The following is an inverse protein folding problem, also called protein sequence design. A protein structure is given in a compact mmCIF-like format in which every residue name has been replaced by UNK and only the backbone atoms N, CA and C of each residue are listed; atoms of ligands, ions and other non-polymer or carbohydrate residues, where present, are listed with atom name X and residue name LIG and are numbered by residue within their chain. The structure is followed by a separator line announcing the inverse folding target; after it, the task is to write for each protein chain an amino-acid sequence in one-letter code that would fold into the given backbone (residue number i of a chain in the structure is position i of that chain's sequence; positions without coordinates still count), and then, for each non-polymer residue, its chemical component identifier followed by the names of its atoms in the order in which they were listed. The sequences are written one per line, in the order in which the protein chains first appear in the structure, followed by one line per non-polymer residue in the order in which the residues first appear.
data_IF_722271253024
#
_entry.id   IF_722271253024
#
_cell.length_a   1.000
_cell.length_b   1.000
_cell.length_c   1.000
_cell.angle_alpha   90.00
_cell.angle_beta   90.00
_cell.angle_gamma   90.00
#
_symmetry.space_group_name_H-M   'P 1'
#
loop_
_entity.id
_entity.type
_entity.pdbx_description
1 polymer ?
#
# COMPACT_ATOMS: atom_id res chain seq x y z
N UNK A 1 -13.81 9.81 -7.70
CA UNK A 1 -13.41 8.71 -8.47
C UNK A 1 -12.52 8.05 -7.71
N UNK A 2 -12.64 6.53 -6.79
CA UNK A 2 -12.15 6.05 -5.89
C UNK A 2 -10.52 5.77 -5.61
N UNK A 3 -10.17 5.78 -4.59
CA UNK A 3 -8.65 5.34 -4.65
C UNK A 3 -8.38 4.27 -3.38
N UNK A 4 -7.75 3.10 -3.77
CA UNK A 4 -7.60 1.57 -3.84
C UNK A 4 -6.08 1.65 -2.95
N UNK A 5 -5.84 1.26 -2.21
CA UNK A 5 -4.52 0.91 -1.44
C UNK A 5 -4.49 -0.32 -1.05
N UNK A 6 -3.60 -1.29 -1.30
CA UNK A 6 -3.39 -2.49 -1.81
C UNK A 6 -1.59 -2.84 -0.97
N UNK A 7 -1.68 -3.95 0.17
CA UNK A 7 -0.48 -3.84 0.90
C UNK A 7 -0.84 -5.52 0.66
N UNK A 8 1.17 -5.86 -0.21
CA UNK A 8 1.23 -7.22 -0.31
C UNK A 8 2.08 -7.57 0.32
N UNK A 9 2.04 -8.98 0.98
CA UNK A 9 3.01 -9.52 1.53
C UNK A 9 3.93 -10.65 0.64
N UNK A 10 4.84 -10.25 0.81
CA UNK A 10 6.05 -10.89 0.21
C UNK A 10 6.81 -11.88 0.94
N UNK A 11 7.13 -13.02 0.51
CA UNK A 11 7.55 -13.95 1.63
C UNK A 11 9.15 -14.42 0.80
N UNK A 12 10.17 -14.31 1.45
CA UNK A 12 11.37 -15.29 0.91
C UNK A 12 11.21 -16.39 1.25
N UNK A 13 12.28 -17.31 0.50
CA UNK A 13 12.65 -18.35 0.70
C UNK A 13 13.54 -18.79 2.34
N UNK A 14 14.18 -18.19 2.78
CA UNK A 14 15.06 -17.57 4.39
C UNK A 14 13.92 -17.27 5.38
N UNK A 15 12.39 -17.39 4.70
CA UNK A 15 12.15 -16.73 5.78
C UNK A 15 11.64 -14.84 6.26
N UNK A 16 12.29 -14.56 5.68
CA UNK A 16 11.72 -13.05 5.63
C UNK A 16 10.66 -12.74 4.70
N UNK A 17 9.74 -11.73 5.78
CA UNK A 17 8.30 -11.26 4.94
C UNK A 17 8.62 -9.44 4.74
N UNK A 18 8.24 -9.35 3.33
CA UNK A 18 8.07 -7.83 3.08
C UNK A 18 6.80 -7.51 2.40
N UNK A 19 6.36 -6.12 2.94
CA UNK A 19 4.76 -6.16 2.59
C UNK A 19 5.15 -4.54 1.72
N UNK A 20 5.18 -4.62 0.58
CA UNK A 20 4.89 -3.49 -0.52
C UNK A 20 3.33 -3.16 -0.21
N UNK A 21 3.81 -2.04 -0.76
CA UNK A 21 2.39 -1.12 -0.53
C UNK A 21 2.06 -0.78 -2.30
N UNK A 22 0.80 -0.42 -2.63
CA UNK A 22 0.34 0.67 -4.27
C UNK A 22 -0.74 0.92 -3.95
N UNK A 23 -0.82 2.26 -4.62
CA UNK A 23 -2.08 3.12 -4.27
C UNK A 23 -2.97 2.99 -5.75
N UNK A 24 -3.73 2.55 -6.36
CA UNK A 24 -4.23 2.65 -7.34
C UNK A 24 -5.33 3.57 -7.42
N UNK A 25 -6.27 4.03 -8.65
CA UNK A 25 -7.08 4.91 -9.10
C UNK A 25 -7.84 4.59 -9.98
N UNK A 26 -8.88 3.88 -10.50
CA UNK A 26 -9.88 3.56 -11.25
C UNK A 26 -9.06 2.48 -12.11
N UNK A 27 -8.34 1.31 -11.53
CA UNK A 27 -8.12 0.21 -12.34
C UNK A 27 -6.39 0.66 -12.70
N UNK A 28 -5.98 1.61 -12.43
CA UNK A 28 -4.53 2.22 -12.66
C UNK A 28 -3.92 2.57 -11.46
N UNK A 29 -2.59 1.84 -11.88
CA UNK A 29 -1.30 2.11 -10.46
C UNK A 29 -1.18 3.59 -10.75
N UNK A 30 -1.03 4.14 -9.86
CA UNK A 30 -0.62 5.88 -9.83
C UNK A 30 0.50 6.16 -8.81
N UNK A 31 0.49 5.06 -7.52
CA UNK A 31 2.17 4.89 -6.79
C UNK A 31 2.02 3.82 -6.45
N UNK A 32 3.87 3.48 -6.32
CA UNK A 32 4.11 2.46 -5.85
C UNK A 32 5.32 2.84 -4.23
N UNK A 33 5.13 2.33 -3.39
CA UNK A 33 6.03 2.30 -1.94
C UNK A 33 7.03 1.77 -1.67
N UNK A 34 7.72 1.97 -0.88
CA UNK A 34 8.70 1.27 -0.30
C UNK A 34 8.17 -0.18 0.53
N UNK A 35 9.40 -0.89 0.26
CA UNK A 35 8.97 -2.36 1.38
C UNK A 35 8.86 -1.96 2.49
N UNK A 36 8.17 -2.48 3.19
CA UNK A 36 8.38 -2.43 4.89
C UNK A 36 8.27 -3.99 5.19
N UNK A 37 8.48 -3.55 6.82
CA UNK A 37 8.96 -5.14 7.20
C UNK A 37 7.64 -5.64 7.99
N UNK A 38 6.86 -4.51 8.27
CA UNK A 38 5.39 -5.35 8.63
C UNK A 38 4.32 -4.85 8.00
N UNK A 39 3.32 -5.20 7.91
CA UNK A 39 2.11 -4.97 7.10
C UNK A 39 1.51 -3.59 7.95
N UNK A 40 1.89 -3.47 8.81
CA UNK A 40 0.62 -2.16 9.48
C UNK A 40 2.01 -0.76 9.28
N UNK A 41 2.99 -0.91 9.16
CA UNK A 41 3.98 0.03 8.60
C UNK A 41 3.67 0.26 6.85
N UNK A 42 3.34 -0.34 6.14
CA UNK A 42 3.06 -0.29 4.86
C UNK A 42 1.74 0.28 4.85
N UNK A 43 0.89 -0.22 5.90
CA UNK A 43 -0.71 0.65 5.97
C UNK A 43 -0.69 1.94 6.13
N UNK A 44 0.50 2.09 7.16
CA UNK A 44 0.82 3.47 7.79
C UNK A 44 1.04 4.86 6.59
N UNK A 45 2.07 3.77 6.11
CA UNK A 45 2.42 4.83 4.92
C UNK A 45 1.68 5.54 4.00
N UNK A 46 1.17 4.18 2.99
CA UNK A 46 0.24 4.30 2.22
C UNK A 46 -0.92 5.01 2.57
N UNK A 47 -1.65 5.05 3.93
CA UNK A 47 -2.48 6.45 4.43
C UNK A 47 -1.98 7.28 4.40
N UNK A 48 -0.79 7.55 5.06
CA UNK A 48 -0.14 9.03 4.85
C UNK A 48 -0.22 9.55 3.88
N UNK A 49 0.36 8.50 2.61
CA UNK A 49 0.60 9.60 0.83
C UNK A 49 -0.44 9.88 0.52
N UNK A 50 -1.57 8.72 0.82
CA UNK A 50 -2.91 9.38 0.38
C UNK A 50 -3.61 10.40 0.78
N UNK A 51 -3.67 11.21 2.09
CA UNK A 51 -3.90 11.71 2.65
C UNK A 51 -3.19 13.28 2.89
N UNK A 52 -1.55 13.07 2.32
CA UNK A 52 -0.94 14.20 2.63
C UNK A 52 -0.15 14.42 1.21
N UNK A 53 -0.25 13.38 0.12
CA UNK A 53 0.10 13.61 -0.99
C UNK A 53 -1.07 13.50 -2.25
N UNK A 54 -2.11 12.59 -2.13
CA UNK A 54 -3.53 12.63 -2.87
C UNK A 54 -4.29 13.74 -2.36
N UNK A 55 -4.43 14.15 -0.91
CA UNK A 55 -5.08 14.87 -0.59
C UNK A 55 -6.63 14.26 -0.02
N UNK A 56 -6.81 12.80 -0.64
CA UNK A 56 -7.92 12.00 -0.09
C UNK A 56 -7.42 10.70 0.36
N UNK A 57 -8.54 9.91 1.08
CA UNK A 57 -8.78 8.72 1.80
C UNK A 57 -8.85 7.62 1.05
N UNK A 58 -8.00 6.63 1.16
CA UNK A 58 -8.41 5.30 -0.06
C UNK A 58 -9.89 4.78 0.65
N UNK A 59 -11.00 4.58 -0.34
CA UNK A 59 -12.02 3.96 -0.27
C UNK A 59 -11.77 2.61 0.11
N UNK A 60 -11.01 2.11 0.17
CA UNK A 60 -10.78 0.20 0.22
C UNK A 60 -9.11 0.51 0.58
N UNK A 61 -8.74 -0.27 1.91
CA UNK A 61 -7.56 -1.18 2.28
C UNK A 61 -7.34 -2.46 1.95
N UNK A 62 -7.16 -3.04 1.04
CA UNK A 62 -6.79 -4.78 0.46
C UNK A 62 -5.19 -5.19 0.92
N UNK A 63 -5.73 -6.21 1.60
CA UNK A 63 -4.48 -6.82 2.09
C UNK A 63 -4.12 -7.72 1.30
N UNK A 64 -2.84 -8.49 0.30
CA UNK A 64 -3.08 -9.18 -0.35
C UNK A 64 -1.56 -10.41 -0.15
#
# INVERSE_FOLDING_TARGET
MSIELFIEQWSSPTGNCLYPWSIWRNGQQVHYGQRKRTPEEAEQEGMHYCQHVLGEVPERVTRL
#
